data_IF_544507920032
#
_entry.id   IF_544507920032
#
_cell.length_a   1.000
_cell.length_b   1.000
_cell.length_c   1.000
_cell.angle_alpha   90.00
_cell.angle_beta   90.00
_cell.angle_gamma   90.00
#
_symmetry.space_group_name_H-M   'P 1'
#
loop_
_entity.id
_entity.type
_entity.pdbx_description
1 polymer ?
#
# COMPACT_ATOMS: atom_id res chain seq x y z
N UNK A 1 -1.72 -10.42 -0.46
CA UNK A 1 -0.16 -10.86 -0.65
C UNK A 1 0.00 -11.98 -1.40
N UNK A 2 -0.80 -12.44 -1.81
CA UNK A 2 -0.76 -14.21 -2.52
C UNK A 2 -0.77 -14.29 -4.00
N UNK A 3 -1.73 -13.83 -4.14
CA UNK A 3 -2.39 -13.73 -5.80
C UNK A 3 -0.89 -13.75 -6.96
N UNK A 4 -0.37 -11.96 -7.04
CA UNK A 4 0.29 -11.55 -7.74
C UNK A 4 1.81 -12.76 -7.77
N UNK A 5 2.17 -12.98 -6.60
CA UNK A 5 2.72 -13.74 -6.34
C UNK A 5 3.14 -15.63 -7.36
N UNK A 6 1.84 -15.83 -6.79
CA UNK A 6 1.26 -17.16 -7.97
C UNK A 6 1.47 -16.65 -9.05
N UNK A 7 1.17 -15.87 -9.74
CA UNK A 7 1.09 -15.57 -11.49
C UNK A 7 2.68 -15.78 -11.97
N UNK A 8 3.34 -14.93 -11.11
CA UNK A 8 4.80 -15.06 -11.64
C UNK A 8 5.46 -16.43 -11.09
N UNK A 9 5.28 -17.31 -10.33
CA UNK A 9 5.67 -18.65 -10.09
C UNK A 9 5.19 -19.80 -11.13
N UNK A 10 3.80 -19.39 -12.07
CA UNK A 10 3.18 -20.10 -12.68
C UNK A 10 3.64 -19.88 -14.31
N UNK A 11 4.43 -18.52 -14.34
CA UNK A 11 5.18 -18.32 -15.75
C UNK A 11 6.93 -18.66 -15.51
N UNK A 12 7.14 -18.41 -13.87
CA UNK A 12 8.55 -18.92 -13.64
C UNK A 12 8.73 -20.79 -14.23
N UNK A 13 8.07 -21.50 -13.62
CA UNK A 13 7.96 -22.68 -13.10
C UNK A 13 6.62 -23.69 -13.15
N UNK A 14 5.65 -23.47 -14.58
CA UNK A 14 4.59 -23.86 -14.52
C UNK A 14 3.82 -25.13 -14.45
N UNK A 15 5.30 -26.15 -14.10
CA UNK A 15 4.86 -27.86 -13.48
C UNK A 15 5.16 -28.16 -12.30
N UNK A 16 5.43 -26.97 -11.35
CA UNK A 16 5.50 -26.68 -9.95
C UNK A 16 4.44 -26.39 -9.17
N UNK A 17 3.82 -27.06 -8.34
CA UNK A 17 2.22 -26.48 -7.64
C UNK A 17 2.90 -25.44 -6.46
N UNK A 18 2.03 -24.54 -6.80
CA UNK A 18 2.19 -23.12 -5.75
C UNK A 18 1.83 -23.60 -4.34
N UNK A 19 2.81 -23.50 -3.03
CA UNK A 19 2.00 -23.33 -1.73
C UNK A 19 1.28 -22.37 -1.45
N UNK A 20 1.15 -21.63 -2.11
CA UNK A 20 0.57 -19.85 -1.74
C UNK A 20 -0.90 -20.22 -2.24
N UNK A 21 -2.06 -19.35 -0.96
CA UNK A 21 -3.11 -19.49 -1.43
C UNK A 21 -3.56 -18.25 -2.88
N UNK A 22 -4.60 -18.63 -3.35
CA UNK A 22 -4.87 -17.43 -4.42
C UNK A 22 -6.61 -17.11 -4.18
N UNK A 23 -7.21 -16.07 -4.97
CA UNK A 23 -8.03 -15.73 -4.84
C UNK A 23 -9.46 -16.40 -4.16
N UNK A 24 -9.71 -17.62 -4.98
CA UNK A 24 -10.37 -18.79 -5.06
C UNK A 24 -10.29 -19.70 -3.78
N UNK A 25 -8.84 -19.84 -3.16
CA UNK A 25 -8.94 -20.40 -2.07
C UNK A 25 -9.66 -19.78 -0.55
N UNK A 26 -9.73 -18.48 -0.67
CA UNK A 26 -10.71 -17.82 0.30
C UNK A 26 -12.09 -17.26 -0.09
N UNK A 27 -12.40 -17.02 -1.52
CA UNK A 27 -13.02 -16.96 -1.59
C UNK A 27 -14.73 -17.72 -2.70
N UNK A 28 -13.84 -19.18 -2.81
CA UNK A 28 -14.61 -19.86 -3.85
C UNK A 28 -14.43 -19.40 -5.31
N UNK A 29 -15.11 -20.48 -5.76
CA UNK A 29 -15.26 -20.27 -7.29
C UNK A 29 -16.78 -19.75 -7.51
N UNK A 30 -17.91 -20.69 -7.39
CA UNK A 30 -19.10 -20.59 -7.87
C UNK A 30 -20.20 -19.95 -6.81
N UNK A 31 -19.28 -20.01 -5.61
CA UNK A 31 -20.43 -19.32 -4.45
C UNK A 31 -19.53 -18.19 -3.64
N UNK A 32 -18.84 -17.20 -4.63
CA UNK A 32 -18.04 -15.89 -4.12
C UNK A 32 -19.38 -15.43 -3.39
N UNK A 33 -19.37 -15.22 -2.03
CA UNK A 33 -20.12 -14.36 -1.49
C UNK A 33 -19.27 -13.11 -0.81
N UNK A 34 -20.29 -12.17 -0.42
CA UNK A 34 -20.05 -10.79 0.28
C UNK A 34 -19.24 -10.72 1.26
N UNK A 35 -18.32 -10.37 1.83
CA UNK A 35 -17.56 -10.00 3.00
C UNK A 35 -18.91 -10.18 4.04
N UNK A 36 -19.82 -9.17 4.15
CA UNK A 36 -21.24 -9.23 4.94
C UNK A 36 -21.56 -10.40 4.78
N UNK A 37 -22.02 -11.52 4.25
CA UNK A 37 -22.88 -12.96 4.44
C UNK A 37 -22.10 -13.48 5.20
N UNK A 38 -23.22 -14.22 6.16
CA UNK A 38 -22.93 -15.31 7.25
C UNK A 38 -22.52 -16.69 6.54
N UNK A 39 -22.61 -16.71 5.62
CA UNK A 39 -22.00 -17.92 4.83
C UNK A 39 -20.66 -17.95 4.02
N UNK A 40 -20.11 -16.34 3.93
CA UNK A 40 -19.31 -16.27 3.27
C UNK A 40 -17.89 -16.31 4.04
N UNK A 41 -16.76 -17.09 3.26
CA UNK A 41 -15.94 -18.04 4.05
C UNK A 41 -14.89 -16.63 4.33
N UNK A 42 -15.39 -15.97 3.81
CA UNK A 42 -14.06 -14.34 4.52
C UNK A 42 -15.05 -13.62 5.24
N UNK A 43 -16.15 -14.11 5.84
CA UNK A 43 -16.57 -13.35 6.85
C UNK A 43 -15.48 -13.52 8.27
N UNK A 44 -15.54 -12.10 9.14
CA UNK A 44 -14.74 -12.54 10.17
C UNK A 44 -14.63 -13.53 11.19
N UNK A 45 -15.92 -14.34 11.27
CA UNK A 45 -16.38 -15.57 12.46
C UNK A 45 -15.56 -16.64 11.16
N UNK A 46 -15.74 -16.79 10.27
CA UNK A 46 -15.26 -17.79 9.25
C UNK A 46 -13.94 -17.38 8.74
N UNK A 47 -13.12 -16.68 8.85
CA UNK A 47 -11.80 -16.49 8.59
C UNK A 47 -10.29 -16.96 9.04
N UNK A 48 -10.54 -17.43 10.52
CA UNK A 48 -9.65 -18.29 11.23
C UNK A 48 -10.19 -19.74 10.42
N UNK A 49 -11.09 -20.69 10.33
CA UNK A 49 -11.05 -21.72 9.99
C UNK A 49 -11.09 -22.08 8.35
N UNK A 50 -11.35 -20.87 7.45
CA UNK A 50 -10.84 -20.44 6.16
C UNK A 50 -9.29 -20.82 5.89
N UNK A 51 -8.12 -19.86 7.05
CA UNK A 51 -7.02 -19.76 7.51
C UNK A 51 -6.39 -21.22 7.11
N UNK A 52 -7.07 -22.02 8.55
CA UNK A 52 -6.41 -23.30 8.92
C UNK A 52 -6.79 -24.17 7.74
N UNK A 53 -7.09 -24.30 6.72
CA UNK A 53 -7.31 -25.12 5.37
C UNK A 53 -5.95 -25.59 5.20
N UNK A 54 -4.65 -24.54 5.26
CA UNK A 54 -3.83 -24.03 4.99
C UNK A 54 -2.90 -24.25 6.13
N UNK A 55 -2.63 -23.38 7.11
CA UNK A 55 -2.31 -23.48 8.03
C UNK A 55 -2.99 -23.96 9.25
N UNK A 56 -2.91 -25.60 10.03
CA UNK A 56 -3.58 -26.27 10.82
C UNK A 56 -3.39 -25.32 12.22
N UNK A 57 -2.22 -24.78 12.35
CA UNK A 57 -2.29 -24.51 13.85
C UNK A 57 -2.23 -23.13 14.18
N UNK A 58 -2.99 -22.17 13.03
CA UNK A 58 -3.41 -20.84 13.21
C UNK A 58 -4.36 -20.30 14.35
N UNK A 59 -4.52 -19.67 15.28
CA UNK A 59 -4.96 -19.25 16.44
C UNK A 59 -5.50 -18.11 15.64
N UNK A 60 -6.70 -17.47 16.59
CA UNK A 60 -7.46 -16.61 16.68
C UNK A 60 -6.85 -15.11 16.17
N UNK A 61 -5.78 -14.91 16.95
CA UNK A 61 -4.99 -13.77 16.84
C UNK A 61 -4.03 -13.88 15.07
N UNK A 62 -4.00 -14.63 14.15
CA UNK A 62 -3.36 -15.44 13.12
C UNK A 62 -4.13 -13.92 12.08
N UNK A 63 -5.78 -14.66 11.55
CA UNK A 63 -6.51 -14.15 10.73
C UNK A 63 -6.46 -12.37 11.01
N UNK A 64 -6.29 -11.86 12.46
CA UNK A 64 -6.43 -10.60 12.85
C UNK A 64 -4.75 -9.54 12.78
N UNK A 65 -4.33 -10.47 12.36
CA UNK A 65 -2.73 -10.28 12.34
C UNK A 65 -2.62 -9.41 10.83
N UNK A 66 -2.29 -8.05 10.82
CA UNK A 66 -1.90 -7.00 9.74
C UNK A 66 -3.59 -7.19 9.11
N UNK A 67 -3.87 -5.48 9.31
CA UNK A 67 -5.32 -5.14 8.75
C UNK A 67 -5.72 -5.60 8.13
N UNK A 68 -6.85 -6.63 8.37
CA UNK A 68 -7.63 -8.06 7.82
C UNK A 68 -8.31 -7.09 6.57
N UNK A 69 -7.52 -6.94 5.53
CA UNK A 69 -8.73 -6.11 4.17
C UNK A 69 -9.36 -5.20 4.64
N UNK A 70 -9.14 -4.62 5.96
CA UNK A 70 -10.41 -3.69 6.29
C UNK A 70 -10.12 -2.22 6.29
N UNK A 71 -9.85 -1.32 5.50
CA UNK A 71 -9.42 -0.03 5.55
C UNK A 71 -9.47 0.74 7.06
N UNK A 72 -8.75 1.18 7.80
CA UNK A 72 -8.84 1.91 8.58
C UNK A 72 -9.77 2.71 8.71
N UNK A 73 -10.55 2.63 9.80
CA UNK A 73 -11.69 4.29 10.15
C UNK A 73 -11.49 4.38 11.55
N UNK A 74 -11.89 5.25 12.32
CA UNK A 74 -12.05 5.61 13.56
C UNK A 74 -12.35 5.15 14.25
N UNK A 75 -13.62 4.09 14.12
CA UNK A 75 -14.11 3.32 14.30
C UNK A 75 -13.75 2.41 14.52
N UNK A 76 -13.09 1.77 13.52
CA UNK A 76 -12.29 0.23 13.48
C UNK A 76 -10.36 0.67 13.24
N UNK A 77 -9.75 0.49 13.89
CA UNK A 77 -8.06 0.77 14.21
C UNK A 77 -8.00 2.42 14.44
N UNK A 78 -8.64 3.35 15.61
CA UNK A 78 -8.18 4.20 14.81
C UNK A 78 -6.86 4.73 15.62
N UNK A 79 -6.05 4.18 15.98
CA UNK A 79 -4.66 4.67 16.00
C UNK A 79 -3.83 4.26 14.44
N UNK A 80 -4.50 3.48 13.34
CA UNK A 80 -3.60 3.32 12.69
C UNK A 80 -4.36 4.86 11.20
N UNK A 81 -5.78 5.06 11.79
CA UNK A 81 -5.93 6.28 10.71
C UNK A 81 -5.73 7.47 10.79
N UNK A 82 -5.17 7.46 12.40
CA UNK A 82 -4.25 8.85 12.15
C UNK A 82 -2.84 8.86 12.16
N UNK A 83 -2.25 7.66 12.02
CA UNK A 83 -1.24 7.48 11.78
C UNK A 83 -1.39 7.84 9.79
N UNK A 84 -1.98 7.08 8.94
CA UNK A 84 -2.19 7.41 7.62
C UNK A 84 -2.65 8.97 7.81
N UNK A 85 -3.41 9.90 8.08
CA UNK A 85 -3.52 11.04 7.99
C UNK A 85 -2.31 11.84 8.45
N UNK A 86 -1.71 11.30 9.53
CA UNK A 86 -0.43 12.36 9.72
C UNK A 86 0.78 11.64 8.40
N UNK A 87 0.64 10.65 7.78
CA UNK A 87 1.15 10.38 6.67
C UNK A 87 1.11 11.46 5.67
N UNK A 88 -0.28 11.57 5.27
CA UNK A 88 -0.79 12.03 4.29
C UNK A 88 -0.98 13.35 3.72
N UNK A 89 -0.41 14.48 5.26
CA UNK A 89 -0.35 15.52 5.46
C UNK A 89 1.62 15.27 5.25
N UNK A 90 2.67 14.83 5.74
CA UNK A 90 3.85 15.16 6.35
C UNK A 90 4.52 15.03 4.96
N UNK A 91 4.02 14.10 4.07
CA UNK A 91 4.98 13.50 3.20
C UNK A 91 4.71 15.03 2.23
N UNK A 92 3.29 15.03 1.43
CA UNK A 92 3.48 16.10 0.83
C UNK A 92 4.17 17.85 1.15
N UNK A 93 3.80 17.76 2.10
CA UNK A 93 4.37 18.72 3.30
C UNK A 93 6.03 19.10 3.13
N UNK A 94 6.34 18.11 3.38
CA UNK A 94 7.97 17.77 3.67
C UNK A 94 8.64 17.73 1.45
N UNK A 95 8.01 17.47 1.04
CA UNK A 95 8.32 16.85 -0.73
C UNK A 95 8.21 18.38 -0.77
N UNK A 96 7.03 19.22 -1.17
CA UNK A 96 6.60 20.64 -1.12
C UNK A 96 7.64 21.29 -0.89
N UNK A 97 8.20 21.51 0.54
CA UNK A 97 8.73 22.37 1.16
C UNK A 97 10.29 22.24 0.38
N UNK A 98 11.00 21.14 0.29
CA UNK A 98 11.90 21.29 -0.59
C UNK A 98 11.99 21.41 -1.64
N UNK A 99 10.87 21.10 -2.56
CA UNK A 99 10.65 21.85 -3.58
C UNK A 99 10.47 23.30 -3.98
N UNK A 100 10.00 23.95 -3.46
CA UNK A 100 10.07 25.01 -3.01
C UNK A 100 11.52 25.71 -2.51
N UNK A 101 12.32 25.12 -1.79
CA UNK A 101 13.04 25.69 -1.33
C UNK A 101 14.20 25.39 -2.29
N UNK A 102 14.33 24.28 -3.15
CA UNK A 102 15.41 24.46 -4.34
C UNK A 102 15.20 24.98 -5.46
N UNK A 103 13.73 25.09 -6.05
CA UNK A 103 13.05 25.70 -6.84
C UNK A 103 13.38 27.39 -6.74
N UNK A 104 13.78 27.83 -5.43
CA UNK A 104 13.56 29.25 -5.07
C UNK A 104 15.16 29.52 -4.93
N UNK A 105 16.26 28.52 -5.03
CA UNK A 105 17.62 28.63 -4.77
C UNK A 105 17.91 28.82 -6.54
N UNK A 106 17.17 27.90 -7.26
CA UNK A 106 17.68 27.75 -8.65
C UNK A 106 17.09 28.98 -9.02
N UNK A 107 16.01 29.70 -8.59
CA UNK A 107 15.70 30.77 -9.38
C UNK A 107 16.55 31.74 -9.15
N UNK A 108 16.74 32.01 -8.30
CA UNK A 108 18.12 33.26 -7.35
C UNK A 108 18.90 32.78 -8.07
N UNK A 109 19.71 31.60 -8.21
CA UNK A 109 21.23 31.54 -9.01
C UNK A 109 20.99 31.94 -10.76
N UNK A 110 20.07 31.74 -11.04
CA UNK A 110 19.52 31.99 -12.01
C UNK A 110 19.31 33.92 -12.52
N UNK A 111 18.93 33.94 -11.60
CA UNK A 111 18.52 35.51 -11.62
C UNK A 111 19.76 36.41 -11.48
N UNK A 112 20.73 35.58 -10.84
CA UNK A 112 22.12 36.28 -10.17
C UNK A 112 22.84 36.32 -11.39
N UNK A 113 22.89 34.86 -12.38
CA UNK A 113 23.89 34.62 -13.28
C UNK A 113 23.41 35.75 -15.05
N UNK A 114 22.00 36.27 -14.90
CA UNK A 114 21.31 37.03 -16.00
C UNK A 114 22.05 38.45 -15.33
N UNK A 115 21.63 38.93 -14.47
CA UNK A 115 22.34 40.49 -13.84
C UNK A 115 23.71 40.31 -14.39
N UNK A 116 24.42 39.64 -13.74
CA UNK A 116 26.14 39.62 -13.86
C UNK A 116 26.42 39.48 -15.47
N UNK A 117 25.80 39.08 -16.33
CA UNK A 117 25.73 39.25 -18.12
C UNK A 117 25.92 40.48 -18.53
N UNK A 118 24.32 40.96 -17.88
CA UNK A 118 23.76 41.82 -18.68
C UNK A 118 25.06 43.06 -18.57
N UNK A 119 25.44 43.12 -17.08
CA UNK A 119 26.37 44.25 -16.74
C UNK A 119 27.76 43.92 -17.27
N UNK A 120 28.23 43.31 -17.48
CA UNK A 120 29.50 42.71 -18.78
C UNK A 120 29.33 43.28 -19.87
N UNK A 121 28.02 43.01 -20.60
CA UNK A 121 27.61 43.06 -21.60
C UNK A 121 27.41 45.02 -21.92
N UNK A 122 27.25 45.65 -21.13
CA UNK A 122 27.15 47.42 -20.64
C UNK A 122 28.63 48.22 -20.64
N UNK A 123 29.88 47.54 -19.83
CA UNK A 123 31.31 47.90 -20.16
C UNK A 123 32.23 47.47 -21.17
N UNK A 124 31.77 46.85 -22.51
CA UNK A 124 32.02 46.79 -23.36
C UNK A 124 31.92 47.18 -24.51
#
# INVERSE_FOLDING_TARGET
FHGTTVTLFDHQSPHEESNKAVCYDCHGVHNILPASDENSQVIKQNLLVTCQQCHPDANDNFPNSWTSHFKPSIEHNPLVYFVDLFYLIVIPATVGGFLLFIGSDIFRQVRERFQRKSKESHDE
#
